data_IF_929883606012
#
_entry.id   IF_929883606012
#
_cell.length_a   1.000
_cell.length_b   1.000
_cell.length_c   1.000
_cell.angle_alpha   90.00
_cell.angle_beta   90.00
_cell.angle_gamma   90.00
#
_symmetry.space_group_name_H-M   'P 1'
#
loop_
_entity.id
_entity.type
_entity.pdbx_description
1 polymer ?
#
# COMPACT_ATOMS: atom_id res chain seq x y z
N UNK A 1 -35.16 -10.88 -2.06
CA UNK A 1 -35.74 -11.29 -0.55
C UNK A 1 -34.95 -12.81 -0.53
N UNK A 2 -33.51 -12.55 -0.05
CA UNK A 2 -32.68 -13.57 0.08
C UNK A 2 -31.44 -13.29 1.54
N UNK A 3 -31.93 -13.17 2.57
CA UNK A 3 -31.74 -13.05 3.75
C UNK A 3 -30.95 -14.51 4.22
N UNK A 4 -29.45 -14.32 3.66
CA UNK A 4 -28.25 -15.91 3.50
C UNK A 4 -27.75 -15.36 4.75
N UNK A 5 -28.10 -15.50 5.91
CA UNK A 5 -27.04 -15.54 7.25
C UNK A 5 -26.24 -16.58 7.28
N UNK A 6 -24.37 -16.06 6.43
CA UNK A 6 -24.19 -17.15 6.26
C UNK A 6 -23.51 -17.60 7.59
N UNK A 7 -23.70 -18.69 8.17
CA UNK A 7 -23.40 -19.19 9.77
C UNK A 7 -22.01 -19.12 9.54
N UNK A 8 -21.26 -17.43 10.28
CA UNK A 8 -20.35 -17.46 10.32
C UNK A 8 -19.48 -18.63 10.93
N UNK A 9 -18.80 -19.02 11.08
CA UNK A 9 -17.82 -20.38 11.40
C UNK A 9 -16.81 -19.48 12.82
N UNK A 10 -17.34 -19.73 13.71
CA UNK A 10 -16.77 -18.66 15.04
C UNK A 10 -15.71 -19.98 15.24
N UNK A 11 -14.49 -18.91 15.56
CA UNK A 11 -13.36 -20.03 16.17
C UNK A 11 -14.25 -20.51 17.57
N UNK A 12 -13.26 -21.86 18.39
CA UNK A 12 -13.34 -22.65 19.52
C UNK A 12 -14.03 -21.80 20.76
N UNK A 13 -13.69 -20.66 20.55
CA UNK A 13 -14.15 -19.67 22.11
C UNK A 13 -15.67 -18.89 21.53
N UNK A 14 -16.16 -18.95 20.45
CA UNK A 14 -17.14 -17.97 20.25
C UNK A 14 -16.79 -16.77 19.50
N UNK A 15 -17.77 -15.84 19.56
CA UNK A 15 -18.00 -14.83 19.02
C UNK A 15 -16.73 -13.35 19.31
N UNK A 16 -16.45 -14.14 20.28
CA UNK A 16 -15.30 -12.66 21.28
C UNK A 16 -16.19 -11.66 21.00
N UNK A 17 -15.62 -10.68 22.01
CA UNK A 17 -15.84 -9.44 21.80
C UNK A 17 -15.52 -8.19 20.88
N UNK A 18 -15.74 -6.89 21.06
CA UNK A 18 -14.69 -5.68 20.38
C UNK A 18 -13.49 -5.58 21.08
N UNK A 19 -11.99 -6.05 19.87
CA UNK A 19 -11.02 -5.89 20.55
C UNK A 19 -10.58 -4.67 21.33
N UNK A 20 -10.41 -5.01 22.56
CA UNK A 20 -9.54 -3.40 23.47
C UNK A 20 -8.87 -2.22 22.74
N UNK A 21 -8.02 -2.96 21.91
CA UNK A 21 -7.05 -2.23 20.86
C UNK A 21 -7.25 -2.32 19.50
N UNK A 22 -7.91 -1.61 18.53
CA UNK A 22 -7.91 -2.57 17.47
C UNK A 22 -6.46 -2.03 16.37
N UNK A 23 -6.51 -3.56 16.17
CA UNK A 23 -5.30 -3.96 15.12
C UNK A 23 -4.89 -2.81 14.10
N UNK A 24 -6.03 -2.55 12.99
CA UNK A 24 -6.32 -2.08 11.91
C UNK A 24 -5.19 -0.87 12.04
N UNK A 25 -5.28 -0.02 13.26
CA UNK A 25 -5.11 1.22 14.02
C UNK A 25 -3.31 1.56 13.76
N UNK A 26 -2.46 -0.21 14.11
CA UNK A 26 -1.60 -0.56 14.14
C UNK A 26 -1.31 -0.53 12.85
N UNK A 27 -2.02 -0.90 11.55
CA UNK A 27 -1.74 -1.61 9.86
C UNK A 27 -1.56 -0.05 9.28
N UNK A 28 -1.97 1.00 9.82
CA UNK A 28 -1.76 2.53 8.96
C UNK A 28 -0.99 3.10 9.32
N UNK A 29 0.36 2.68 10.19
CA UNK A 29 1.50 2.71 10.56
C UNK A 29 2.45 2.13 9.19
N UNK A 30 2.11 0.97 9.20
CA UNK A 30 3.25 0.11 8.27
C UNK A 30 2.84 0.93 6.45
N UNK A 31 1.19 0.97 6.53
CA UNK A 31 0.87 1.20 4.95
C UNK A 31 1.59 2.90 4.72
N UNK A 32 1.78 4.05 6.06
CA UNK A 32 2.34 4.75 5.99
C UNK A 32 4.19 4.80 5.89
N UNK A 33 5.03 3.73 6.20
CA UNK A 33 6.28 3.30 6.79
C UNK A 33 6.57 2.61 4.93
N UNK A 34 5.28 2.43 4.72
CA UNK A 34 5.44 1.37 3.09
C UNK A 34 5.75 2.67 1.66
N UNK A 35 4.41 3.62 2.19
CA UNK A 35 4.66 4.35 1.05
C UNK A 35 5.78 5.13 1.29
N UNK A 36 6.64 5.48 2.17
CA UNK A 36 7.79 6.24 2.59
C UNK A 36 8.44 6.15 1.77
N UNK A 37 8.95 4.50 1.72
CA UNK A 37 10.38 3.61 1.44
C UNK A 37 10.16 4.01 0.29
N UNK A 38 8.80 3.48 -0.58
CA UNK A 38 8.39 3.57 -2.02
C UNK A 38 8.47 4.84 -2.33
N UNK A 39 8.38 5.75 -2.02
CA UNK A 39 8.96 7.28 -2.48
C UNK A 39 10.19 7.54 -2.77
N UNK A 40 11.01 7.52 -1.24
CA UNK A 40 12.76 7.35 -1.57
C UNK A 40 12.84 6.34 -3.10
N UNK A 41 12.68 5.55 -2.92
CA UNK A 41 13.02 4.46 -3.88
C UNK A 41 12.66 5.14 -5.75
N UNK A 42 11.48 5.38 -5.47
CA UNK A 42 11.50 6.39 -6.94
C UNK A 42 11.54 7.62 -7.21
N UNK A 43 12.01 8.36 -5.88
CA UNK A 43 12.96 9.56 -6.19
C UNK A 43 14.68 8.87 -6.52
N UNK A 44 14.75 8.24 -6.23
CA UNK A 44 16.63 7.43 -6.44
C UNK A 44 16.35 7.16 -8.18
N UNK A 45 15.26 7.10 -8.94
CA UNK A 45 15.19 6.88 -10.27
C UNK A 45 15.59 8.04 -10.86
N UNK A 46 15.36 9.16 -9.92
CA UNK A 46 16.00 10.10 -10.85
C UNK A 46 17.46 10.03 -11.16
N UNK A 47 18.18 9.32 -9.98
CA UNK A 47 19.97 9.65 -10.14
C UNK A 47 19.66 7.84 -11.67
N UNK A 48 18.76 7.68 -11.16
CA UNK A 48 19.35 6.52 -12.29
C UNK A 48 18.99 7.04 -13.85
N UNK A 49 17.86 7.39 -14.18
CA UNK A 49 17.76 8.23 -15.59
C UNK A 49 18.67 9.34 -15.61
N UNK A 50 19.35 10.11 -15.08
CA UNK A 50 20.07 11.50 -15.14
C UNK A 50 21.38 11.09 -14.93
N UNK A 51 22.51 10.03 -14.46
CA UNK A 51 23.49 9.59 -14.27
C UNK A 51 23.79 8.28 -15.29
N UNK A 52 22.95 7.13 -15.81
CA UNK A 52 22.96 6.04 -16.60
C UNK A 52 22.87 6.14 -17.65
N UNK A 53 23.59 5.67 -19.16
CA UNK A 53 23.19 5.81 -20.02
C UNK A 53 23.68 7.54 -21.11
N UNK A 54 24.47 7.97 -20.33
CA UNK A 54 24.79 9.70 -20.65
C UNK A 54 23.36 10.10 -20.33
N UNK A 55 22.52 10.38 -19.36
CA UNK A 55 21.75 10.80 -19.51
C UNK A 55 20.23 11.35 -20.65
N UNK A 56 19.84 9.77 -21.45
CA UNK A 56 19.04 9.45 -22.36
C UNK A 56 17.96 9.75 -22.25
N UNK A 57 17.58 9.41 -21.06
CA UNK A 57 16.56 9.34 -20.55
C UNK A 57 15.88 10.66 -19.77
N UNK A 58 16.94 11.60 -19.70
CA UNK A 58 16.80 12.84 -18.57
C UNK A 58 15.88 13.72 -19.33
N UNK A 59 14.81 13.67 -19.86
CA UNK A 59 13.52 14.49 -20.56
C UNK A 59 12.68 15.42 -19.06
N UNK A 60 12.34 16.41 -19.73
CA UNK A 60 11.75 17.23 -19.01
C UNK A 60 10.71 16.78 -18.46
N UNK A 61 10.08 15.74 -19.17
CA UNK A 61 8.78 14.96 -18.91
C UNK A 61 9.19 13.92 -18.09
N UNK A 62 10.14 13.57 -18.24
CA UNK A 62 10.46 11.91 -17.10
C UNK A 62 10.65 12.95 -15.45
N UNK A 63 11.87 13.74 -15.38
CA UNK A 63 12.32 13.98 -13.85
C UNK A 63 11.33 14.49 -13.91
N UNK A 64 10.38 15.45 -14.03
CA UNK A 64 9.51 16.07 -13.58
C UNK A 64 8.14 15.01 -13.47
N UNK A 65 7.95 13.99 -13.59
CA UNK A 65 6.65 12.88 -13.62
C UNK A 65 7.60 12.53 -12.47
N UNK A 66 8.67 11.64 -12.31
CA UNK A 66 8.95 11.52 -11.25
C UNK A 66 9.12 11.64 -9.94
N UNK A 67 9.47 13.07 -9.74
CA UNK A 67 9.83 14.34 -8.89
C UNK A 67 7.63 14.15 -8.29
N UNK A 68 7.09 14.68 -8.88
CA UNK A 68 5.81 14.82 -8.78
C UNK A 68 5.24 13.59 -8.08
N UNK A 69 4.99 12.53 -8.83
CA UNK A 69 4.71 10.87 -8.11
C UNK A 69 5.71 10.84 -7.11
N UNK A 70 6.90 11.03 -6.90
CA UNK A 70 7.39 10.70 -5.55
C UNK A 70 7.43 11.58 -4.54
N UNK A 71 7.45 13.11 -4.58
CA UNK A 71 6.87 13.71 -3.72
C UNK A 71 5.02 13.77 -3.28
N UNK A 72 4.51 13.14 -4.28
CA UNK A 72 2.80 13.28 -4.04
C UNK A 72 2.81 12.06 -2.89
N UNK A 73 3.18 10.80 -3.25
CA UNK A 73 3.79 9.79 -2.33
C UNK A 73 4.21 9.93 -1.13
N UNK A 74 5.48 10.82 -1.03
CA UNK A 74 6.10 10.80 0.28
C UNK A 74 4.91 11.77 0.95
N UNK A 75 4.28 12.92 0.75
CA UNK A 75 3.31 13.97 1.65
C UNK A 75 1.96 12.56 1.66
N UNK A 76 1.75 12.15 1.23
CA UNK A 76 0.53 11.33 1.53
C UNK A 76 0.65 10.36 2.36
N UNK A 77 1.82 10.00 2.92
CA UNK A 77 2.08 8.87 3.40
C UNK A 77 1.92 9.50 5.27
N UNK A 78 1.95 11.00 5.46
CA UNK A 78 1.54 11.58 6.32
C UNK A 78 -0.55 11.60 6.53
N UNK A 79 -0.91 11.49 5.50
CA UNK A 79 -2.47 11.05 5.29
C UNK A 79 -2.90 9.67 5.31
N UNK A 80 -2.15 8.93 5.65
CA UNK A 80 -2.71 7.49 5.67
C UNK A 80 -3.87 7.18 6.84
N UNK A 81 -3.75 7.92 7.90
CA UNK A 81 -5.13 7.44 8.67
C UNK A 81 -6.63 8.30 8.06
N UNK A 82 -6.67 8.93 6.92
CA UNK A 82 -8.01 9.15 6.10
C UNK A 82 -8.55 7.49 6.09
N UNK A 83 -9.87 8.16 5.94
CA UNK A 83 -10.63 7.14 5.22
C UNK A 83 -10.54 6.39 3.83
N UNK A 84 -10.21 7.30 2.72
CA UNK A 84 -10.10 7.16 1.48
C UNK A 84 -8.36 7.03 1.64
N UNK A 85 -7.79 6.31 2.73
CA UNK A 85 -5.99 5.92 1.72
C UNK A 85 -6.09 4.57 1.01
N UNK A 86 -7.14 3.72 1.00
CA UNK A 86 -6.85 2.24 -0.02
C UNK A 86 -7.30 2.62 -1.38
N UNK A 87 -7.80 4.02 -1.41
CA UNK A 87 -8.08 4.09 -3.13
C UNK A 87 -7.09 4.85 -3.14
N UNK A 88 -6.67 5.86 -2.91
CA UNK A 88 -5.65 6.76 -2.96
C UNK A 88 -4.14 5.87 -3.33
N UNK A 89 -4.00 4.90 -2.32
CA UNK A 89 -2.78 4.42 -2.46
C UNK A 89 -2.71 3.28 -3.28
N UNK A 90 -3.62 2.86 -3.96
CA UNK A 90 -4.26 1.94 -5.32
C UNK A 90 -3.95 2.84 -6.03
N UNK A 91 -4.47 3.88 -6.47
CA UNK A 91 -4.42 5.21 -7.61
C UNK A 91 -3.39 5.18 -7.71
N UNK A 92 -2.47 6.12 -6.83
CA UNK A 92 -0.53 6.06 -6.83
C UNK A 92 0.12 5.23 -7.71
N UNK A 93 0.01 3.79 -6.87
CA UNK A 93 0.63 2.63 -7.60
C UNK A 93 0.01 2.22 -9.38
N UNK A 94 -0.97 2.64 -9.37
CA UNK A 94 -1.35 2.29 -11.48
C UNK A 94 -0.84 3.78 -11.85
N UNK A 95 -0.93 4.67 -11.38
CA UNK A 95 -0.30 5.75 -11.69
C UNK A 95 1.23 5.82 -12.19
N UNK A 96 1.84 5.38 -11.04
CA UNK A 96 3.31 4.96 -10.85
C UNK A 96 3.90 4.00 -11.85
N UNK A 97 2.91 3.32 -12.09
CA UNK A 97 2.72 2.05 -12.72
C UNK A 97 3.06 1.93 -14.38
N UNK A 98 2.29 2.75 -14.80
CA UNK A 98 1.58 3.21 -15.79
C UNK A 98 2.76 4.27 -16.63
N UNK A 99 3.79 5.15 -15.43
CA UNK A 99 3.83 6.28 -15.98
C UNK A 99 6.01 5.13 -16.12
N UNK A 100 5.83 4.58 -15.58
CA UNK A 100 7.51 3.62 -15.29
C UNK A 100 7.37 3.19 -17.30
N UNK A 101 6.34 2.81 -17.46
CA UNK A 101 6.49 2.49 -18.90
C UNK A 101 6.94 3.03 -19.76
N UNK A 102 7.06 4.73 -19.65
CA UNK A 102 7.54 6.12 -20.22
C UNK A 102 9.28 6.67 -19.65
N UNK A 103 9.26 5.95 -18.09
CA UNK A 103 10.54 6.52 -17.63
C UNK A 103 11.79 6.12 -18.53
N UNK A 104 11.52 4.91 -17.83
CA UNK A 104 13.19 3.68 -17.90
C UNK A 104 12.26 2.03 -17.17
N UNK A 105 13.44 1.54 -17.26
CA UNK A 105 12.85 -0.10 -17.15
C UNK A 105 13.30 -0.72 -15.80
N UNK A 106 14.28 0.51 -15.46
CA UNK A 106 14.47 0.11 -13.98
C UNK A 106 13.06 1.10 -13.11
N UNK A 107 12.48 1.30 -13.42
CA UNK A 107 11.59 1.74 -12.69
C UNK A 107 10.12 1.24 -12.53
N UNK A 108 9.84 0.28 -13.91
CA UNK A 108 8.66 -0.70 -13.92
C UNK A 108 9.40 -1.88 -13.09
N UNK A 109 10.65 -2.32 -12.92
CA UNK A 109 11.18 -3.47 -11.99
C UNK A 109 11.27 -3.28 -10.25
N UNK A 110 11.05 -1.90 -10.04
CA UNK A 110 10.62 -1.44 -8.50
C UNK A 110 9.34 -0.95 -8.51
N UNK A 111 8.18 -0.49 -8.97
CA UNK A 111 7.19 -0.08 -9.35
C UNK A 111 6.70 -1.53 -8.94
N UNK A 112 7.21 -2.26 -9.71
CA UNK A 112 6.39 -3.87 -9.84
C UNK A 112 6.99 -4.23 -8.27
N UNK A 113 7.99 -4.48 -7.77
CA UNK A 113 8.17 -4.66 -6.36
C UNK A 113 7.43 -4.12 -5.26
N UNK A 114 7.08 -2.70 -5.70
CA UNK A 114 5.79 -2.45 -4.32
C UNK A 114 4.69 -2.73 -4.72
N UNK A 115 4.69 -2.87 -5.68
CA UNK A 115 2.81 -3.83 -6.30
C UNK A 115 2.82 -5.02 -5.66
N UNK A 116 3.75 -5.84 -5.40
CA UNK A 116 4.28 -7.00 -4.60
C UNK A 116 3.53 -6.71 -2.82
N UNK A 117 4.57 -5.86 -2.80
CA UNK A 117 4.39 -5.26 -1.15
C UNK A 117 2.89 -4.42 -0.66
N UNK A 118 2.39 -4.28 -1.80
CA UNK A 118 1.06 -3.47 -1.62
C UNK A 118 0.43 -4.51 -1.65
N UNK A 119 0.46 -5.88 -2.55
CA UNK A 119 -0.89 -6.72 -2.00
C UNK A 119 -0.17 -7.74 -1.17
N UNK A 120 0.82 -8.18 -0.96
CA UNK A 120 0.80 -8.53 0.36
C UNK A 120 0.17 -7.59 1.98
N UNK A 121 0.31 -6.22 1.42
CA UNK A 121 0.04 -5.80 3.27
C UNK A 121 -1.86 -6.02 3.01
N UNK A 122 -2.38 -6.17 1.89
CA UNK A 122 -3.70 -5.78 2.27
C UNK A 122 -4.37 -7.26 1.61
N UNK A 123 -3.22 -8.26 1.48
CA UNK A 123 -3.66 -9.40 1.98
C UNK A 123 -3.88 -9.86 3.46
N UNK A 124 -2.60 -9.38 4.16
CA UNK A 124 -2.75 -9.69 5.67
C UNK A 124 -4.10 -8.79 6.15
N UNK A 125 -4.18 -7.76 5.68
CA UNK A 125 -5.47 -6.65 5.99
C UNK A 125 -6.76 -7.57 6.21
N UNK A 126 -6.79 -8.36 5.20
CA UNK A 126 -8.01 -9.05 4.48
C UNK A 126 -8.68 -10.38 5.67
N UNK A 127 -7.28 -10.72 6.16
CA UNK A 127 -7.03 -11.98 6.99
C UNK A 127 -7.66 -11.45 8.27
N UNK A 128 -6.29 -10.59 8.48
CA UNK A 128 -6.95 -10.01 9.80
C UNK A 128 -8.54 -9.50 9.56
N UNK A 129 -8.89 -8.96 9.35
CA UNK A 129 -10.38 -8.83 8.88
C UNK A 129 -11.66 -10.06 9.51
N UNK A 130 -11.28 -10.78 8.42
CA UNK A 130 -11.65 -12.20 8.73
C UNK A 130 -11.67 -13.07 10.02
N UNK A 131 -10.69 -12.90 10.48
CA UNK A 131 -9.98 -13.53 11.65
C UNK A 131 -11.10 -12.93 12.45
N UNK A 132 -10.58 -11.67 13.08
CA UNK A 132 -11.48 -10.87 13.74
C UNK A 132 -13.32 -11.04 14.06
N UNK A 133 -13.63 -10.78 12.77
CA UNK A 133 -15.19 -11.71 12.30
C UNK A 133 -15.55 -12.41 13.17
N UNK A 134 -14.47 -13.89 12.92
CA UNK A 134 -14.56 -15.07 13.46
C UNK A 134 -14.36 -15.18 15.23
N UNK A 135 -13.67 -14.03 15.38
CA UNK A 135 -13.90 -14.45 16.79
C UNK A 135 -12.15 -15.19 17.27
N UNK A 136 -11.05 -15.25 16.34
CA UNK A 136 -10.11 -15.52 16.80
C UNK A 136 -9.00 -14.92 17.14
N UNK A 137 -9.39 -13.91 17.54
CA UNK A 137 -7.95 -13.35 18.35
C UNK A 137 -8.03 -13.24 19.86
N UNK A 138 -7.10 -13.79 20.59
CA UNK A 138 -7.31 -13.84 22.09
C UNK A 138 -8.01 -12.72 22.63
N UNK A 139 -7.36 -11.31 22.18
CA UNK A 139 -8.00 -10.32 22.60
C UNK A 139 -9.25 -10.04 22.56
N UNK A 140 -9.77 -10.34 21.57
CA UNK A 140 -11.67 -10.33 21.67
C UNK A 140 -12.04 -11.70 23.40
N UNK A 141 -11.16 -12.34 23.75
CA UNK A 141 -11.32 -13.54 24.99
C UNK A 141 -10.57 -13.20 26.00
N UNK A 142 -10.01 -11.88 26.56
CA UNK A 142 -9.49 -11.94 27.62
C UNK A 142 -10.47 -10.59 27.80
#
# INVERSE_FOLDING_TARGET
MSTAGQDIEYGPLGPGHAPAKDPLKGLNGVMAGTLVMEAISLLLVLTVIGRLDNGAYWTTANWLFVTFIGVAMFVWAFFQRLPINLIVNIALQVIALVGAFFVHYSMIIMVLFFIGVWAFILYLRANLIERMKRGLLTTQHT
#
